data_IF_342106900564
#
_entry.id   IF_342106900564
#
_cell.length_a   1.000
_cell.length_b   1.000
_cell.length_c   1.000
_cell.angle_alpha   90.00
_cell.angle_beta   90.00
_cell.angle_gamma   90.00
#
_symmetry.space_group_name_H-M   'P 1'
#
loop_
_entity.id
_entity.type
_entity.pdbx_description
1 polymer ?
#
# COMPACT_ATOMS: atom_id res chain seq x y z
N UNK A 1 -9.53 -2.65 -9.66
CA UNK A 1 -9.65 -1.81 -8.43
C UNK A 1 -7.73 -1.36 -8.67
N UNK A 2 -7.00 -2.33 -8.61
CA UNK A 2 -5.39 -2.34 -8.56
C UNK A 2 -4.61 -0.84 -8.81
N UNK A 3 -5.09 -0.89 -10.62
CA UNK A 3 -4.35 0.72 -11.43
C UNK A 3 -5.18 1.64 -10.73
N UNK A 4 -6.19 1.66 -10.24
CA UNK A 4 -6.31 2.86 -9.35
C UNK A 4 -5.58 3.09 -8.13
N UNK A 5 -5.74 1.99 -7.29
CA UNK A 5 -4.75 2.48 -6.21
C UNK A 5 -3.39 2.44 -6.60
N UNK A 6 -2.79 1.97 -7.03
CA UNK A 6 -1.58 2.83 -8.26
C UNK A 6 -1.30 3.90 -8.48
N UNK A 7 -2.19 4.48 -9.33
CA UNK A 7 -2.45 5.72 -9.34
C UNK A 7 -2.23 6.93 -8.29
N UNK A 8 -3.04 6.30 -7.19
CA UNK A 8 -3.08 7.43 -6.03
C UNK A 8 -2.03 7.17 -5.13
N UNK A 9 -1.19 5.88 -4.88
CA UNK A 9 0.12 5.87 -4.27
C UNK A 9 1.13 6.50 -5.07
N UNK A 10 1.14 6.70 -6.61
CA UNK A 10 2.56 7.57 -6.81
C UNK A 10 1.79 8.90 -6.79
N UNK A 11 0.91 9.37 -6.84
CA UNK A 11 0.76 10.66 -6.61
C UNK A 11 0.86 11.28 -4.92
N UNK A 12 0.79 10.68 -4.14
CA UNK A 12 1.05 10.23 -2.65
C UNK A 12 2.89 10.51 -2.38
N UNK A 13 3.70 9.49 -3.06
CA UNK A 13 4.67 9.19 -2.88
C UNK A 13 5.73 10.04 -2.44
N UNK A 14 5.42 11.52 -2.68
CA UNK A 14 6.36 12.16 -2.44
C UNK A 14 6.09 12.65 -0.59
N UNK A 15 5.07 12.41 -0.20
CA UNK A 15 5.43 12.15 1.55
C UNK A 15 4.66 10.69 1.96
N UNK A 16 5.45 9.99 2.97
CA UNK A 16 5.84 8.80 3.21
C UNK A 16 4.48 8.96 4.50
N UNK A 17 4.09 9.84 5.23
CA UNK A 17 2.77 10.15 5.62
C UNK A 17 1.66 9.78 5.41
N UNK A 18 1.62 10.45 4.03
CA UNK A 18 0.26 10.60 3.30
C UNK A 18 0.82 9.75 2.16
N UNK A 19 1.73 8.25 2.05
CA UNK A 19 1.20 7.26 1.00
C UNK A 19 0.85 6.14 2.11
N UNK A 20 1.15 6.27 3.07
CA UNK A 20 1.02 5.29 4.15
C UNK A 20 -0.65 4.90 4.53
N UNK A 21 -0.69 6.54 4.98
CA UNK A 21 -2.03 6.78 4.97
C UNK A 21 -2.93 6.36 3.40
N UNK A 22 -2.78 6.12 2.10
CA UNK A 22 -3.61 6.00 1.31
C UNK A 22 -3.45 4.41 1.00
N UNK A 23 -2.58 4.30 1.70
CA UNK A 23 -1.92 2.73 1.39
C UNK A 23 -2.65 2.16 2.33
N UNK A 24 -3.03 2.54 3.82
CA UNK A 24 -4.14 1.28 4.41
C UNK A 24 -5.38 1.81 4.30
N UNK A 25 -5.63 2.95 3.59
CA UNK A 25 -7.23 2.87 2.95
C UNK A 25 -7.65 2.19 1.60
N UNK A 26 -6.94 1.48 0.95
CA UNK A 26 -6.43 1.11 -0.44
C UNK A 26 -6.83 -0.86 0.27
N UNK A 27 -6.01 -1.42 1.01
CA UNK A 27 -5.87 -2.59 1.41
C UNK A 27 -6.91 -2.80 2.31
N UNK A 28 -7.52 -1.64 3.31
CA UNK A 28 -9.05 -1.64 3.81
C UNK A 28 -10.19 -2.41 2.62
N UNK A 29 -10.00 -1.50 1.38
CA UNK A 29 -11.02 -1.18 0.55
C UNK A 29 -11.03 -2.54 -0.49
N UNK A 30 -10.03 -3.24 -0.51
CA UNK A 30 -9.64 -4.33 -1.53
C UNK A 30 -9.78 -5.46 -1.27
N UNK A 31 -10.78 -5.79 -0.67
CA UNK A 31 -11.68 -7.14 0.05
C UNK A 31 -11.47 -7.94 -0.40
N UNK A 32 -9.66 -8.14 0.03
CA UNK A 32 -8.83 -9.47 -0.37
C UNK A 32 -8.64 -9.99 -1.71
N UNK A 33 -9.38 -8.82 -3.20
CA UNK A 33 -9.03 -8.93 -4.40
C UNK A 33 -7.53 -8.12 -4.80
N UNK A 34 -6.64 -9.05 -5.02
CA UNK A 34 -5.25 -8.21 -6.03
C UNK A 34 -4.80 -7.67 -4.55
N UNK A 35 -4.86 -7.74 -3.32
CA UNK A 35 -4.02 -6.96 -1.93
C UNK A 35 -2.30 -7.25 -2.56
N UNK A 36 -2.03 -8.35 -2.49
CA UNK A 36 -0.63 -9.08 -2.46
C UNK A 36 -0.01 -8.94 -3.81
N UNK A 37 -0.77 -8.53 -4.57
CA UNK A 37 -0.46 -8.10 -6.12
C UNK A 37 0.40 -6.32 -6.06
N UNK A 38 -1.12 -5.85 -5.08
CA UNK A 38 -0.74 -4.40 -4.56
C UNK A 38 0.63 -4.36 -3.48
N UNK A 39 0.60 -5.26 -2.81
CA UNK A 39 1.87 -5.49 -1.89
C UNK A 39 3.29 -5.40 -2.52
N UNK A 40 3.37 -6.66 -3.44
CA UNK A 40 4.61 -6.83 -4.26
C UNK A 40 4.98 -5.39 -5.39
N UNK A 41 3.53 -5.01 -5.83
CA UNK A 41 4.02 -3.85 -6.64
C UNK A 41 4.88 -2.22 -5.60
N UNK A 42 3.90 -2.48 -4.52
CA UNK A 42 4.77 -1.30 -3.82
C UNK A 42 6.20 -1.90 -3.00
N UNK A 43 6.79 -2.87 -2.86
CA UNK A 43 7.97 -3.11 -2.52
C UNK A 43 8.78 -2.91 -3.35
N UNK A 44 8.45 -3.63 -5.17
CA UNK A 44 9.35 -3.05 -5.95
C UNK A 44 9.30 -1.64 -6.35
N UNK A 45 8.26 -0.94 -6.17
CA UNK A 45 8.76 0.47 -6.12
C UNK A 45 9.22 1.70 -5.08
N UNK A 46 8.93 1.40 -4.30
CA UNK A 46 9.22 2.09 -2.69
C UNK A 46 9.46 1.67 -1.89
N UNK A 47 10.13 0.23 -2.33
CA UNK A 47 10.45 -0.54 -0.56
C UNK A 47 12.01 0.08 -0.93
N UNK A 48 12.79 0.56 -1.32
CA UNK A 48 13.99 1.16 -0.85
C UNK A 48 13.90 2.59 -0.25
N UNK A 49 12.86 3.17 -0.48
CA UNK A 49 12.70 4.15 0.88
C UNK A 49 11.44 3.94 1.62
N UNK A 50 10.50 2.92 1.10
CA UNK A 50 9.58 3.44 2.46
C UNK A 50 9.47 1.38 2.53
N UNK A 51 10.27 0.93 2.76
CA UNK A 51 10.06 -0.92 2.76
C UNK A 51 9.08 -1.42 4.06
N UNK A 52 10.12 -0.97 5.58
CA UNK A 52 9.39 -1.29 6.67
C UNK A 52 8.29 -0.91 6.43
N UNK A 53 7.46 0.19 6.34
CA UNK A 53 6.71 0.84 7.03
C UNK A 53 5.15 0.14 5.77
N UNK A 54 5.75 0.22 4.68
CA UNK A 54 4.50 -0.72 3.73
C UNK A 54 5.01 -2.52 4.61
N UNK A 55 5.75 -3.02 4.97
CA UNK A 55 5.93 -4.19 5.29
C UNK A 55 4.75 -4.11 6.72
N UNK A 56 4.99 -3.01 7.70
CA UNK A 56 4.29 -3.10 8.88
C UNK A 56 2.93 -2.83 8.20
N UNK A 57 2.47 -2.26 8.08
CA UNK A 57 1.17 -1.37 7.57
C UNK A 57 0.46 -2.47 6.99
N UNK A 58 0.72 -3.78 5.86
CA UNK A 58 0.42 -4.75 5.20
C UNK A 58 -0.01 -5.87 6.28
N UNK A 59 1.22 -5.79 7.23
CA UNK A 59 1.28 -6.85 8.63
C UNK A 59 -0.41 -6.20 9.31
N UNK A 60 -0.55 -4.96 9.83
CA UNK A 60 -1.48 -4.49 10.75
C UNK A 60 -2.50 -4.47 9.96
N UNK A 61 -2.65 -4.13 8.90
CA UNK A 61 -4.19 -4.34 8.23
C UNK A 61 -5.09 -5.81 8.32
N UNK A 62 -4.16 -6.50 7.60
CA UNK A 62 -4.61 -7.67 7.66
C UNK A 62 -4.68 -8.70 9.03
N UNK A 63 -4.22 -8.05 10.20
CA UNK A 63 -4.76 -8.79 11.61
C UNK A 63 -6.40 -8.15 11.87
N UNK A 64 -6.52 -6.84 10.95
CA UNK A 64 -7.74 -6.29 11.30
C UNK A 64 -8.98 -6.70 10.73
N UNK A 65 -8.90 -7.86 9.61
CA UNK A 65 -9.92 -8.68 9.41
C UNK A 65 -10.67 -10.05 9.67
#
# INVERSE_FOLDING_TARGET
MLEFSKYILVRMSINENLFIKELRKLILWSKNEGVDELRDWCINNYGDIYGDEIIHTFKTVAKNQ
#
